data_IF_751587835739
#
_entry.id   IF_751587835739
#
_cell.length_a   1.000
_cell.length_b   1.000
_cell.length_c   1.000
_cell.angle_alpha   90.00
_cell.angle_beta   90.00
_cell.angle_gamma   90.00
#
_symmetry.space_group_name_H-M   'P 1'
#
loop_
_entity.id
_entity.type
_entity.pdbx_description
1 polymer ?
#
# COMPACT_ATOMS: atom_id res chain seq x y z
N UNK A 1 19.01 -4.82 11.62
CA UNK A 1 18.01 -4.03 10.13
C UNK A 1 18.68 -3.21 9.33
N UNK A 2 19.12 -1.80 9.55
CA UNK A 2 19.69 -0.55 8.58
C UNK A 2 20.93 -0.81 7.79
N UNK A 3 22.31 -1.42 8.66
CA UNK A 3 23.29 -1.81 8.10
C UNK A 3 23.28 -2.90 7.24
N UNK A 4 22.85 -4.47 7.64
CA UNK A 4 22.93 -5.39 6.55
C UNK A 4 21.60 -5.51 5.78
N UNK A 5 21.07 -4.14 5.76
CA UNK A 5 19.88 -3.71 4.95
C UNK A 5 20.43 -3.09 3.15
N UNK A 6 21.82 -1.75 4.13
CA UNK A 6 22.51 -1.04 3.25
C UNK A 6 23.28 -2.01 2.48
N UNK A 7 24.18 -2.75 3.62
CA UNK A 7 24.96 -3.94 2.61
C UNK A 7 24.74 -4.55 1.58
N UNK A 8 23.54 -4.88 1.46
CA UNK A 8 22.70 -5.66 0.99
C UNK A 8 22.15 -4.57 -0.18
N UNK A 9 21.94 -3.24 -0.05
CA UNK A 9 21.72 -2.31 -1.60
C UNK A 9 23.24 -2.39 -2.32
N UNK A 10 23.93 -2.41 -1.48
CA UNK A 10 25.32 -1.74 -2.12
C UNK A 10 25.75 -3.39 -2.80
N UNK A 11 25.97 -4.62 -2.12
CA UNK A 11 25.95 -5.74 -3.18
C UNK A 11 25.02 -6.02 -4.38
N UNK A 12 23.71 -5.74 -4.32
CA UNK A 12 23.15 -5.29 -5.38
C UNK A 12 23.14 -4.31 -6.26
N UNK A 13 23.41 -3.85 -5.90
CA UNK A 13 23.91 -2.18 -7.23
C UNK A 13 25.14 -2.57 -7.85
N UNK A 14 26.34 -2.80 -6.88
CA UNK A 14 27.55 -3.82 -7.83
C UNK A 14 26.92 -4.47 -9.08
N UNK A 15 25.81 -5.19 -9.08
CA UNK A 15 25.56 -6.05 -9.94
C UNK A 15 24.57 -5.59 -11.03
N UNK A 16 24.32 -3.51 -10.66
CA UNK A 16 23.00 -3.68 -11.69
C UNK A 16 21.65 -3.42 -11.24
N UNK A 17 21.07 -4.05 -10.30
CA UNK A 17 19.82 -4.69 -10.04
C UNK A 17 19.67 -3.82 -8.61
N UNK A 18 17.98 -3.71 -8.55
CA UNK A 18 17.67 -3.14 -7.00
C UNK A 18 17.81 -4.33 -5.95
N UNK A 19 17.78 -3.73 -4.39
CA UNK A 19 18.07 -4.91 -3.49
C UNK A 19 16.42 -5.54 -3.54
N UNK A 20 16.62 -7.03 -3.22
CA UNK A 20 14.99 -7.57 -2.49
C UNK A 20 14.19 -6.80 -1.80
N UNK A 21 13.03 -7.34 -2.29
CA UNK A 21 11.87 -6.60 -0.82
C UNK A 21 12.36 -6.76 0.21
N UNK A 22 11.74 -6.44 1.57
CA UNK A 22 11.67 -6.63 2.86
C UNK A 22 11.06 -8.23 3.20
N UNK A 23 11.56 -8.86 3.88
CA UNK A 23 11.59 -10.06 4.45
C UNK A 23 10.38 -9.36 5.81
N UNK A 24 9.51 -10.53 6.38
CA UNK A 24 8.27 -10.04 7.58
C UNK A 24 9.36 -9.75 8.90
N UNK A 25 10.52 -10.17 8.71
CA UNK A 25 11.58 -10.03 9.77
C UNK A 25 12.21 -8.55 9.96
N UNK A 26 12.75 -8.67 8.39
CA UNK A 26 13.08 -7.16 8.50
C UNK A 26 11.93 -6.29 8.55
N UNK A 27 10.83 -6.20 7.77
CA UNK A 27 9.33 -5.47 8.65
C UNK A 27 9.36 -5.23 9.86
N UNK A 28 9.22 -6.57 10.88
CA UNK A 28 9.30 -5.78 12.15
C UNK A 28 10.74 -5.23 13.00
N UNK A 29 11.61 -5.37 12.55
CA UNK A 29 12.44 -4.60 12.51
C UNK A 29 12.49 -3.35 12.31
N UNK A 30 11.85 -3.16 10.90
CA UNK A 30 11.74 -1.70 10.38
C UNK A 30 10.92 -1.22 11.36
N UNK A 31 9.70 -1.75 11.50
CA UNK A 31 8.69 -0.75 12.81
C UNK A 31 9.23 -0.49 13.88
N UNK A 32 9.84 -1.43 14.73
CA UNK A 32 10.78 -0.72 16.27
C UNK A 32 11.51 -0.01 16.13
N UNK A 33 11.91 0.52 14.79
CA UNK A 33 12.85 1.55 14.25
C UNK A 33 11.58 2.44 14.01
N UNK A 34 10.53 2.70 13.43
CA UNK A 34 9.48 3.79 13.26
C UNK A 34 9.22 4.01 14.91
N UNK A 35 9.43 3.31 15.74
CA UNK A 35 8.41 3.55 17.23
C UNK A 35 9.77 4.79 17.63
N UNK A 36 11.27 4.43 17.48
CA UNK A 36 12.00 4.64 18.13
C UNK A 36 12.91 5.40 17.12
N UNK A 37 12.97 5.95 16.14
CA UNK A 37 13.37 6.65 14.99
C UNK A 37 14.79 7.09 15.85
N UNK A 38 16.55 6.39 14.85
CA UNK A 38 17.51 7.01 15.06
C UNK A 38 17.24 8.42 14.31
N UNK A 39 18.07 9.61 14.90
CA UNK A 39 18.37 10.80 14.11
C UNK A 39 19.00 10.83 13.04
N UNK A 40 18.21 11.48 11.71
CA UNK A 40 19.01 11.73 10.29
C UNK A 40 18.51 10.06 9.32
N UNK A 41 17.75 9.31 10.07
CA UNK A 41 16.79 7.94 9.66
C UNK A 41 15.70 8.47 9.24
N UNK A 42 14.64 9.23 9.60
CA UNK A 42 13.38 9.07 9.52
C UNK A 42 12.93 9.21 8.35
N UNK A 43 13.27 9.96 7.02
CA UNK A 43 13.12 9.50 5.68
C UNK A 43 13.24 8.52 5.11
N UNK A 44 14.02 7.90 5.55
CA UNK A 44 14.74 6.36 4.92
C UNK A 44 13.59 5.06 5.72
N UNK A 45 13.49 5.15 7.13
CA UNK A 45 12.68 4.48 7.15
C UNK A 45 10.91 4.75 6.86
N UNK A 46 10.77 5.65 6.47
CA UNK A 46 9.30 6.12 5.57
C UNK A 46 9.33 5.41 4.52
N UNK A 47 10.37 5.62 3.56
CA UNK A 47 10.44 4.98 2.30
C UNK A 47 10.43 3.67 2.05
N UNK A 48 11.42 3.00 3.34
CA UNK A 48 11.48 1.73 3.27
C UNK A 48 10.02 0.77 3.35
N UNK A 49 9.23 1.36 4.62
CA UNK A 49 7.82 1.04 4.99
C UNK A 49 6.84 1.20 3.99
N UNK A 50 6.85 2.49 3.13
CA UNK A 50 6.07 3.13 1.95
C UNK A 50 6.68 1.90 0.73
N UNK A 51 7.81 1.33 0.37
CA UNK A 51 8.06 1.37 -0.81
C UNK A 51 9.32 -0.15 -0.85
N UNK A 52 9.12 -0.50 0.25
CA UNK A 52 10.26 -2.03 0.00
C UNK A 52 9.35 -3.22 0.88
N UNK A 53 8.25 -2.72 1.01
CA UNK A 53 7.15 -3.47 1.51
C UNK A 53 6.97 -4.88 0.16
N UNK A 54 6.48 -6.14 0.31
CA UNK A 54 5.33 -6.34 -0.60
C UNK A 54 4.04 -6.13 0.01
N UNK A 55 3.19 -6.25 -1.44
CA UNK A 55 1.87 -5.94 -1.31
C UNK A 55 0.76 -7.47 -1.33
N UNK A 56 -0.54 -7.51 -0.43
CA UNK A 56 -1.08 -8.77 -1.22
C UNK A 56 -1.33 -9.29 0.63
N UNK A 57 -0.85 -10.31 0.31
CA UNK A 57 -1.41 -12.06 1.23
C UNK A 57 0.35 -12.00 1.55
N UNK A 58 1.59 -11.17 1.07
CA UNK A 58 2.67 -11.87 1.65
C UNK A 58 3.26 -11.88 3.28
N UNK A 59 3.62 -12.45 3.93
CA UNK A 59 3.64 -12.36 4.95
C UNK A 59 4.74 -11.23 5.55
N UNK A 60 5.12 -10.53 5.20
CA UNK A 60 5.60 -8.94 4.94
C UNK A 60 4.69 -7.95 5.04
N UNK A 61 3.75 -8.57 4.15
CA UNK A 61 2.67 -7.21 4.09
C UNK A 61 1.45 -7.81 4.88
N UNK A 62 1.68 -8.65 5.74
CA UNK A 62 0.94 -8.96 7.02
C UNK A 62 1.38 -8.22 7.91
N UNK A 63 2.55 -8.08 8.12
CA UNK A 63 3.28 -7.18 9.54
C UNK A 63 2.57 -5.89 9.41
N UNK A 64 3.14 -5.17 8.08
CA UNK A 64 2.94 -3.85 7.47
C UNK A 64 1.54 -3.61 8.08
N UNK A 65 0.42 -4.36 7.24
CA UNK A 65 -0.87 -3.87 7.75
C UNK A 65 -1.37 -3.85 8.62
N UNK A 66 -0.72 -4.78 9.94
CA UNK A 66 -1.04 -4.98 10.96
C UNK A 66 -0.61 -3.79 12.21
N UNK A 67 0.71 -3.13 11.50
CA UNK A 67 0.75 -1.92 12.36
C UNK A 67 0.49 -0.66 11.72
N UNK A 68 0.11 -0.53 10.72
CA UNK A 68 -0.45 0.55 10.00
C UNK A 68 -1.91 0.74 10.53
N UNK A 69 -2.52 -0.45 10.58
CA UNK A 69 -4.17 -0.48 10.66
C UNK A 69 -4.13 -0.03 12.23
N UNK A 70 -2.93 -0.35 13.13
CA UNK A 70 -3.19 0.32 14.80
C UNK A 70 -2.37 1.61 14.43
N UNK A 71 -1.99 2.13 13.81
CA UNK A 71 -1.54 3.69 13.53
C UNK A 71 -2.95 3.97 13.10
N UNK A 72 -3.22 3.75 12.01
CA UNK A 72 -4.55 4.68 11.48
C UNK A 72 -5.93 4.44 12.49
N UNK A 73 -6.14 3.07 12.97
CA UNK A 73 -6.94 3.50 14.43
C UNK A 73 -6.43 4.48 15.58
N UNK A 74 -4.97 4.50 15.74
CA UNK A 74 -4.90 5.35 16.62
C UNK A 74 -4.59 4.51 18.35
N UNK A 75 -4.80 3.32 17.77
CA UNK A 75 -4.26 2.54 19.16
C UNK A 75 -2.52 2.40 19.36
N UNK A 76 -1.80 2.77 18.03
CA UNK A 76 -0.50 2.93 18.04
C UNK A 76 -0.45 4.23 17.58
N UNK A 77 0.84 4.77 18.41
CA UNK A 77 1.56 6.40 18.22
C UNK A 77 2.51 5.72 17.60
N UNK A 78 3.32 6.86 15.90
CA UNK A 78 4.00 6.92 15.35
C UNK A 78 4.51 7.99 15.21
N UNK A 79 5.83 8.93 15.39
CA UNK A 79 6.17 10.15 15.33
C UNK A 79 6.48 10.51 13.95
N UNK A 80 6.50 9.65 13.28
CA UNK A 80 6.42 9.60 11.81
C UNK A 80 5.82 9.56 10.69
N UNK A 81 4.76 8.80 11.05
CA UNK A 81 3.31 8.49 10.24
C UNK A 81 2.19 8.72 10.88
N UNK A 82 1.37 9.28 10.01
CA UNK A 82 0.51 10.20 11.30
C UNK A 82 -1.15 9.17 10.64
N UNK A 83 -2.30 9.12 11.22
CA UNK A 83 -3.59 8.27 10.99
C UNK A 83 -3.91 8.28 9.68
N UNK A 84 -3.92 9.37 9.13
CA UNK A 84 -4.34 9.71 7.98
C UNK A 84 -2.97 9.10 6.82
N UNK A 85 -1.95 9.01 7.02
CA UNK A 85 -0.70 8.39 6.67
C UNK A 85 -0.72 6.93 6.39
N UNK A 86 -0.92 7.07 7.73
CA UNK A 86 -0.98 5.28 7.76
C UNK A 86 -2.59 4.50 7.04
N UNK A 87 -3.51 5.57 6.59
CA UNK A 87 -4.53 5.48 5.76
C UNK A 87 -4.51 5.15 4.88
N UNK A 88 -3.18 5.45 4.11
CA UNK A 88 -2.84 6.26 2.56
C UNK A 88 -2.31 5.07 2.17
N UNK A 89 -1.09 4.79 3.38
CA UNK A 89 -0.46 3.63 3.11
C UNK A 89 -1.34 2.20 2.80
N UNK A 90 -2.23 1.82 3.97
CA UNK A 90 -3.15 0.23 3.92
C UNK A 90 -3.74 0.51 2.32
N UNK A 91 -3.99 1.91 1.77
CA UNK A 91 -4.57 1.61 0.49
C UNK A 91 -3.37 1.45 -0.67
N UNK A 92 -2.56 1.60 -0.51
CA UNK A 92 -1.43 1.07 -1.39
C UNK A 92 -0.85 -0.29 -1.74
N UNK A 93 -1.52 -1.34 -0.64
CA UNK A 93 -1.06 -2.48 -0.52
C UNK A 93 -2.10 -3.23 -1.51
N UNK A 94 -2.65 -3.10 -2.60
CA UNK A 94 -3.22 -4.04 -3.52
C UNK A 94 -4.99 -4.24 -2.83
N UNK A 95 -4.61 -5.14 -2.06
CA UNK A 95 -5.38 -5.81 -0.96
C UNK A 95 -5.09 -7.06 -0.61
N UNK A 96 -6.30 -7.86 0.27
CA UNK A 96 -5.88 -8.61 1.39
C UNK A 96 -5.89 -8.33 2.46
N UNK A 97 -4.85 -8.27 3.34
CA UNK A 97 -4.72 -7.55 4.82
C UNK A 97 -5.25 -6.20 5.14
N UNK A 98 -4.89 -5.55 4.46
CA UNK A 98 -5.32 -4.06 4.32
C UNK A 98 -7.13 -3.93 4.25
N UNK A 99 -7.54 -4.41 3.90
CA UNK A 99 -9.36 -4.57 3.27
C UNK A 99 -9.87 -4.14 4.73
N UNK A 100 -10.09 -5.04 5.31
CA UNK A 100 -10.63 -5.16 6.61
C UNK A 100 -10.44 -3.85 7.50
N UNK A 101 -9.49 -3.66 7.64
CA UNK A 101 -8.68 -2.20 8.26
C UNK A 101 -9.55 -0.83 7.43
N UNK A 102 -9.17 -0.83 6.06
CA UNK A 102 -9.63 0.15 5.64
C UNK A 102 -11.20 0.38 5.40
N UNK A 103 -12.13 -0.62 5.44
CA UNK A 103 -13.79 -0.92 5.27
C UNK A 103 -13.59 -0.59 7.16
N UNK A 104 -13.12 -0.78 7.77
CA UNK A 104 -13.27 -0.22 9.70
C UNK A 104 -13.42 1.14 9.45
N UNK A 105 -12.41 1.96 9.02
CA UNK A 105 -11.67 2.97 8.50
C UNK A 105 -12.67 4.02 8.34
N UNK A 106 -13.87 3.54 7.65
CA UNK A 106 -15.08 4.16 7.36
C UNK A 106 -15.59 5.17 8.06
N UNK A 107 -15.49 4.16 9.60
CA UNK A 107 -16.44 4.73 10.40
C UNK A 107 -15.86 5.95 11.64
N UNK A 108 -14.38 6.21 10.90
CA UNK A 108 -13.63 7.17 11.85
C UNK A 108 -13.31 8.29 11.22
N UNK A 109 -14.31 9.39 11.83
CA UNK A 109 -14.09 10.77 11.51
C UNK A 109 -12.91 11.24 10.99
N UNK A 110 -11.92 11.22 11.74
CA UNK A 110 -11.00 11.31 11.55
C UNK A 110 -9.88 10.74 9.95
N UNK A 111 -10.13 9.67 9.79
CA UNK A 111 -9.54 9.19 8.45
C UNK A 111 -10.59 8.71 7.55
N UNK A 112 -11.77 8.56 8.09
CA UNK A 112 -13.06 8.01 6.70
C UNK A 112 -12.56 8.22 5.59
N UNK A 113 -12.46 9.57 5.05
CA UNK A 113 -12.32 10.12 4.00
C UNK A 113 -11.03 9.77 2.90
N UNK A 114 -9.96 9.61 4.02
CA UNK A 114 -8.78 9.07 3.29
C UNK A 114 -9.03 7.62 2.67
N UNK A 115 -10.04 6.50 4.05
CA UNK A 115 -10.22 5.26 3.74
C UNK A 115 -11.48 5.14 2.64
N UNK A 116 -12.03 6.24 2.07
CA UNK A 116 -12.76 6.17 1.12
C UNK A 116 -11.87 6.34 -0.49
N UNK A 117 -11.38 6.97 -0.13
CA UNK A 117 -10.12 7.65 -1.41
C UNK A 117 -9.26 5.88 -1.62
N UNK A 118 -9.00 5.53 -0.57
CA UNK A 118 -8.23 4.77 -0.90
C UNK A 118 -9.09 2.88 -1.39
N UNK A 119 -10.17 2.84 -0.76
CA UNK A 119 -11.85 1.94 -1.31
C UNK A 119 -11.92 1.50 -2.76
N UNK A 120 -11.96 3.21 -3.24
CA UNK A 120 -12.46 3.90 -4.43
C UNK A 120 -11.41 3.38 -5.57
N UNK A 121 -10.39 2.82 -5.18
CA UNK A 121 -9.33 2.30 -6.19
C UNK A 121 -9.21 1.23 -6.05
N UNK A 122 -9.49 0.20 -5.14
CA UNK A 122 -9.08 -0.72 -4.41
C UNK A 122 -9.97 -1.75 -5.00
N UNK A 123 -9.44 -2.63 -6.16
CA UNK A 123 -10.43 -3.83 -6.93
C UNK A 123 -10.29 -4.70 -6.36
N UNK A 124 -9.41 -5.46 -5.31
CA UNK A 124 -9.27 -6.85 -4.84
C UNK A 124 -10.09 -7.11 -3.66
N UNK A 125 -11.22 -6.44 -3.98
CA UNK A 125 -12.39 -6.38 -2.71
C UNK A 125 -13.38 -7.59 -2.54
N UNK A 126 -13.65 -8.47 -3.38
CA UNK A 126 -13.67 -9.83 -3.17
C UNK A 126 -15.12 -9.64 -2.13
N UNK A 127 -15.18 -10.30 -1.66
CA UNK A 127 -16.41 -11.05 -0.77
C UNK A 127 -16.32 -9.53 0.51
N UNK A 128 -15.30 -8.25 0.68
CA UNK A 128 -15.73 -7.60 1.24
C UNK A 128 -16.21 -6.10 1.28
N UNK A 129 -16.81 -6.65 -0.42
CA UNK A 129 -17.72 -5.56 -0.80
C UNK A 129 -18.66 -5.65 -0.49
N UNK A 130 -19.11 -6.60 0.69
CA UNK A 130 -20.78 -6.66 1.33
C UNK A 130 -20.42 -5.93 2.28
N UNK A 131 -19.18 -5.82 2.97
CA UNK A 131 -19.31 -5.23 4.27
C UNK A 131 -19.38 -3.35 3.95
N UNK A 132 -18.59 -3.49 2.72
CA UNK A 132 -19.12 -1.75 2.27
C UNK A 132 -20.20 -1.35 1.97
N UNK A 133 -20.87 -2.26 1.52
CA UNK A 133 -22.17 -2.38 1.16
C UNK A 133 -23.35 -2.18 2.59
N UNK A 134 -23.14 -2.93 3.32
CA UNK A 134 -23.84 -2.93 4.39
C UNK A 134 -23.43 -1.54 5.25
N UNK A 135 -22.48 -0.94 5.57
CA UNK A 135 -22.67 0.21 6.05
C UNK A 135 -22.80 1.30 4.96
N UNK A 136 -23.42 1.22 3.90
CA UNK A 136 -23.96 2.40 3.39
C UNK A 136 -25.60 2.24 3.31
N UNK A 137 -25.99 0.73 3.59
CA UNK A 137 -27.09 0.10 3.82
C UNK A 137 -27.57 1.35 5.05
N UNK A 138 -26.70 1.01 6.32
CA UNK A 138 -27.01 1.93 7.71
C UNK A 138 -26.40 3.33 7.84
N UNK A 139 -26.48 3.82 6.49
CA UNK A 139 -26.12 5.43 6.17
C UNK A 139 -24.99 6.15 6.34
N UNK A 140 -23.93 5.29 6.25
CA UNK A 140 -22.78 5.79 6.45
C UNK A 140 -22.20 6.65 4.97
N UNK A 141 -21.92 7.71 4.76
CA UNK A 141 -21.75 8.86 3.59
C UNK A 141 -20.72 8.37 2.56
N UNK A 142 -19.54 7.91 3.87
CA UNK A 142 -18.20 7.15 2.53
C UNK A 142 -18.43 5.80 2.24
N UNK A 143 -19.19 4.87 3.17
CA UNK A 143 -19.22 3.88 2.20
C UNK A 143 -20.35 4.06 1.22
N UNK A 144 -21.18 4.86 1.31
CA UNK A 144 -22.13 5.19 -0.22
C UNK A 144 -20.79 6.19 -1.62
N UNK A 145 -20.26 6.87 -0.86
CA UNK A 145 -19.35 7.64 -1.80
C UNK A 145 -18.28 6.22 -2.28
N UNK A 146 -17.95 5.87 -1.65
CA UNK A 146 -17.01 4.37 -2.30
C UNK A 146 -18.01 3.59 -3.36
N UNK A 147 -19.27 3.25 -3.11
CA UNK A 147 -20.32 2.22 -4.04
C UNK A 147 -20.37 3.78 -5.03
N UNK A 148 -20.84 4.23 -5.18
CA UNK A 148 -21.38 5.40 -6.16
C UNK A 148 -19.57 5.54 -7.08
N UNK A 149 -18.75 5.56 -6.71
CA UNK A 149 -17.11 5.46 -7.40
C UNK A 149 -16.80 4.19 -8.23
N UNK A 150 -17.10 2.89 -7.27
CA UNK A 150 -17.18 1.93 -8.48
C UNK A 150 -18.03 1.54 -8.91
N UNK A 151 -19.42 1.96 -9.15
CA UNK A 151 -20.66 1.92 -9.91
C UNK A 151 -20.59 3.13 -11.03
N UNK A 152 -19.77 4.19 -10.90
CA UNK A 152 -18.97 4.69 -12.42
C UNK A 152 -18.03 4.71 -12.74
N UNK A 153 -17.25 3.55 -12.28
CA UNK A 153 -16.24 2.85 -12.70
C UNK A 153 -14.65 4.10 -12.46
N UNK A 154 -14.71 4.63 -11.46
CA UNK A 154 -13.66 5.67 -11.08
C UNK A 154 -12.48 5.22 -11.45
N UNK A 155 -12.22 3.99 -10.91
CA UNK A 155 -10.95 3.31 -10.34
C UNK A 155 -10.40 2.65 -11.99
N UNK A 156 -11.20 2.79 -13.03
CA UNK A 156 -11.01 2.93 -14.74
C UNK A 156 -10.58 3.92 -15.35
N UNK A 157 -11.85 5.10 -15.08
CA UNK A 157 -11.65 6.11 -15.59
C UNK A 157 -10.93 7.16 -15.66
N UNK A 158 -10.13 7.34 -14.15
CA UNK A 158 -9.75 7.96 -13.42
C UNK A 158 -8.02 7.70 -14.41
N UNK A 159 -7.76 6.86 -14.75
CA UNK A 159 -6.16 6.07 -15.27
C UNK A 159 -6.09 6.78 -16.83
N UNK A 160 -4.63 7.30 -17.40
CA UNK A 160 -4.83 7.56 -18.62
C UNK A 160 -5.10 6.61 -19.77
N UNK A 161 -5.96 7.27 -20.93
CA UNK A 161 -6.56 6.18 -21.72
C UNK A 161 -5.14 5.83 -22.50
N UNK A 162 -5.25 4.85 -23.30
CA UNK A 162 -4.26 4.50 -24.21
C UNK A 162 -4.21 5.32 -25.18
N UNK A 163 -2.89 5.94 -25.34
CA UNK A 163 -2.19 6.73 -26.54
C UNK A 163 -2.51 6.12 -27.88
N UNK A 164 -3.28 6.78 -28.73
CA UNK A 164 -3.55 6.69 -30.18
C UNK A 164 -2.17 6.40 -30.98
N UNK A 165 -1.30 7.00 -30.91
CA UNK A 165 0.30 6.25 -31.37
C UNK A 165 1.12 6.12 -30.07
N UNK A 166 1.97 5.16 -30.31
CA UNK A 166 3.16 4.81 -29.48
C UNK A 166 4.49 4.48 -30.32
N UNK A 167 5.58 5.86 -30.03
CA UNK A 167 6.79 5.74 -30.42
C UNK A 167 7.75 5.11 -29.74
N UNK A 168 8.37 3.54 -29.86
CA UNK A 168 8.60 2.57 -29.65
C UNK A 168 10.25 2.56 -30.56
N UNK A 169 11.48 2.11 -29.87
CA UNK A 169 12.60 1.97 -30.64
C UNK A 169 12.45 -0.17 -30.59
N UNK A 170 12.67 -0.40 -31.75
CA UNK A 170 12.79 -1.97 -32.50
C UNK A 170 13.74 -2.53 -31.34
N UNK A 171 13.55 -3.43 -30.11
CA UNK A 171 14.65 -4.91 -30.12
C UNK A 171 14.49 -5.66 -30.87
N UNK A 172 14.99 -6.04 -32.25
CA UNK A 172 14.65 -7.19 -32.81
C UNK A 172 15.61 -8.47 -32.65
N UNK A 173 15.30 -9.40 -32.13
CA UNK A 173 15.84 -10.99 -32.05
C UNK A 173 15.28 -11.73 -33.27
N UNK A 174 16.22 -12.07 -34.09
CA UNK A 174 16.13 -12.76 -35.33
C UNK A 174 15.91 -14.54 -34.87
N UNK A 175 14.90 -15.13 -35.70
CA UNK A 175 14.38 -16.50 -35.37
C UNK A 175 13.51 -16.51 -34.25
N UNK A 176 13.68 -17.94 -33.24
CA UNK A 176 13.18 -18.51 -32.50
C UNK A 176 13.74 -18.01 -31.25
N UNK A 177 12.67 -16.88 -30.83
CA UNK A 177 12.71 -16.90 -29.12
C UNK A 177 11.66 -17.78 -28.29
N UNK A 178 12.36 -18.54 -27.81
CA UNK A 178 12.21 -19.64 -26.58
C UNK A 178 12.19 -18.41 -25.65
N UNK A 179 11.22 -19.52 -24.04
CA UNK A 179 11.35 -18.76 -22.65
C UNK A 179 12.14 -18.85 -22.27
#
# INVERSE_FOLDING_TARGET
>A
MLKSYRDHVAERAALGIPPLPLSAKQTGELIELLKAPPAGEEAMLVDLITNRVPAGVDDAAKVKASYLAAVAHGTEKCALISRERATELLGTMLGGYNISPLVDLLDDAVVAAQAAEALKKTLLMFDQFHDVKEKADKGNAFAKAVLQSWADAEWFTSRPEVPKSITVSILKVTGETNT
#
